data_IF_613262180416
#
_entry.id   IF_613262180416
#
_cell.length_a   1.000
_cell.length_b   1.000
_cell.length_c   1.000
_cell.angle_alpha   90.00
_cell.angle_beta   90.00
_cell.angle_gamma   90.00
#
_symmetry.space_group_name_H-M   'P 1'
#
loop_
_entity.id
_entity.type
_entity.pdbx_description
1 polymer ?
#
# COMPACT_ATOMS: atom_id res chain seq x y z
N UNK A 1 -6.81 20.22 4.84
CA UNK A 1 -5.92 20.07 3.60
C UNK A 1 -4.83 20.63 4.18
N UNK A 2 -4.16 19.89 4.44
CA UNK A 2 -2.66 19.80 5.02
C UNK A 2 -1.35 19.67 3.93
N UNK A 3 -1.01 21.60 3.42
CA UNK A 3 -0.46 22.03 2.27
C UNK A 3 1.29 21.31 3.15
N UNK A 4 2.07 20.48 2.22
CA UNK A 4 3.35 20.32 2.67
C UNK A 4 3.86 21.58 1.88
N UNK A 5 5.02 22.18 2.35
CA UNK A 5 6.04 23.10 2.52
C UNK A 5 7.67 22.80 2.63
N UNK A 6 8.16 22.75 1.22
CA UNK A 6 9.48 22.49 1.57
C UNK A 6 9.70 23.87 1.61
N UNK A 7 10.91 24.00 2.19
CA UNK A 7 12.00 25.34 2.38
C UNK A 7 13.24 25.29 1.13
N UNK A 8 13.27 26.33 0.31
CA UNK A 8 13.82 26.73 -0.96
C UNK A 8 15.41 26.82 -0.38
N UNK A 9 16.15 26.70 0.86
CA UNK A 9 17.70 27.22 0.90
C UNK A 9 17.48 25.93 2.00
N UNK A 10 19.00 25.37 1.82
CA UNK A 10 19.67 24.36 2.60
C UNK A 10 19.99 24.41 4.18
N UNK A 11 20.35 26.40 4.02
CA UNK A 11 21.07 26.74 5.12
C UNK A 11 19.70 27.57 6.22
N UNK A 12 18.51 27.94 5.94
CA UNK A 12 17.50 28.27 7.13
C UNK A 12 16.76 26.91 7.98
N UNK A 13 16.98 27.76 9.33
CA UNK A 13 16.40 27.04 10.42
C UNK A 13 15.13 27.00 10.52
N UNK A 14 14.49 25.99 9.50
CA UNK A 14 13.46 25.48 9.16
C UNK A 14 13.24 24.70 10.67
N UNK A 15 12.08 24.86 11.17
CA UNK A 15 11.62 23.63 11.75
C UNK A 15 11.36 22.49 11.41
N UNK A 16 11.77 21.30 11.81
CA UNK A 16 10.77 20.14 11.33
C UNK A 16 9.47 20.03 11.67
N UNK A 17 8.69 20.42 10.29
CA UNK A 17 7.41 19.74 10.25
C UNK A 17 6.95 18.50 10.39
N UNK A 18 7.09 17.90 11.80
CA UNK A 18 6.79 16.66 11.96
C UNK A 18 5.52 16.90 10.97
N UNK A 19 5.50 15.34 9.99
CA UNK A 19 4.59 14.82 9.29
C UNK A 19 3.79 14.06 10.02
N UNK A 20 3.37 14.45 10.46
CA UNK A 20 1.89 13.70 11.66
C UNK A 20 0.98 12.84 10.74
N UNK A 21 1.48 12.67 9.42
CA UNK A 21 0.25 11.82 8.56
C UNK A 21 0.36 10.24 8.79
N UNK A 22 -0.75 10.00 8.77
CA UNK A 22 -1.00 8.48 8.52
C UNK A 22 0.24 7.46 7.16
N UNK A 23 0.24 8.02 6.32
CA UNK A 23 1.84 7.85 5.80
C UNK A 23 2.90 7.84 5.88
N UNK A 24 3.20 8.55 6.82
CA UNK A 24 4.51 8.24 8.33
C UNK A 24 4.37 7.43 8.93
N UNK A 25 3.10 6.99 8.92
CA UNK A 25 3.34 5.78 10.46
C UNK A 25 3.93 4.19 9.66
N UNK A 26 5.06 3.48 10.67
CA UNK A 26 5.54 2.14 10.22
C UNK A 26 4.50 1.60 9.53
N UNK A 27 4.36 0.63 8.50
CA UNK A 27 3.68 -0.54 8.02
C UNK A 27 3.09 -1.36 9.35
N UNK A 28 3.91 -1.95 9.72
CA UNK A 28 3.06 -2.44 11.04
C UNK A 28 2.40 -1.35 12.15
N UNK A 29 2.18 -0.58 11.97
CA UNK A 29 1.23 0.33 12.78
C UNK A 29 0.49 0.53 11.86
N UNK A 30 0.35 0.58 10.98
CA UNK A 30 -0.95 1.24 9.62
C UNK A 30 -1.25 -0.33 10.05
N UNK A 31 -0.94 -1.70 9.31
CA UNK A 31 -1.88 -2.70 9.96
C UNK A 31 -2.63 -2.93 10.76
N UNK A 32 -1.61 -2.63 12.10
CA UNK A 32 -2.41 -2.59 13.44
C UNK A 32 -3.78 -1.77 13.32
N UNK A 33 -3.84 -0.25 13.33
CA UNK A 33 -4.71 0.49 12.70
C UNK A 33 -5.30 0.15 12.34
N UNK A 34 -5.73 -0.98 11.24
CA UNK A 34 -6.32 -0.50 10.14
C UNK A 34 -7.33 -2.24 10.66
N UNK A 35 -6.75 -2.86 11.38
CA UNK A 35 -7.28 -4.43 12.08
C UNK A 35 -8.35 -3.85 12.98
N UNK A 36 -7.47 -2.88 14.38
CA UNK A 36 -8.92 -2.33 15.17
C UNK A 36 -9.74 -1.74 14.60
N UNK A 37 -9.78 -0.69 13.63
CA UNK A 37 -10.87 0.10 12.45
C UNK A 37 -11.67 -1.01 11.96
N UNK A 38 -11.33 -2.05 11.85
CA UNK A 38 -12.06 -3.15 11.05
C UNK A 38 -12.92 -3.84 11.81
N UNK A 39 -12.71 -3.95 13.53
CA UNK A 39 -13.10 -4.66 14.38
C UNK A 39 -13.95 -3.84 15.40
N UNK A 40 -13.76 -2.16 15.24
CA UNK A 40 -15.04 -1.30 15.42
C UNK A 40 -16.14 -0.58 14.57
N UNK A 41 -15.43 -1.06 13.11
CA UNK A 41 -16.66 -1.07 12.25
C UNK A 41 -17.63 -1.99 12.32
N UNK A 42 -17.44 -3.28 12.55
CA UNK A 42 -18.10 -4.53 13.25
C UNK A 42 -18.94 -4.23 14.17
N UNK A 43 -18.61 -3.40 15.07
CA UNK A 43 -19.42 -2.79 16.44
C UNK A 43 -20.25 -2.25 16.31
N UNK A 44 -19.99 -0.83 15.85
CA UNK A 44 -20.68 0.31 15.09
C UNK A 44 -21.68 -0.46 14.09
N UNK A 45 -21.54 -1.15 13.28
CA UNK A 45 -22.80 -1.48 12.53
C UNK A 45 -23.91 -2.59 13.37
N UNK A 46 -23.28 -3.08 14.34
CA UNK A 46 -24.06 -4.11 15.65
C UNK A 46 -25.12 -3.13 16.58
N UNK A 47 -24.55 -2.07 17.05
CA UNK A 47 -25.03 -0.97 17.83
C UNK A 47 -26.33 0.01 16.49
N UNK A 48 -25.47 0.17 15.64
CA UNK A 48 -26.37 1.57 14.69
C UNK A 48 -27.82 0.08 14.60
N UNK A 49 -27.63 -1.06 13.81
CA UNK A 49 -28.50 -1.95 13.87
C UNK A 49 -29.53 -1.75 14.93
N UNK A 50 -29.25 -1.75 16.29
CA UNK A 50 -30.10 -2.28 17.43
C UNK A 50 -30.78 -0.46 17.74
N UNK A 51 -30.59 0.04 17.25
CA UNK A 51 -30.79 1.74 17.75
C UNK A 51 -31.61 2.92 16.20
N UNK A 52 -31.39 2.67 14.99
CA UNK A 52 -31.28 3.35 14.16
C UNK A 52 -31.66 3.21 13.32
N UNK A 53 -32.10 3.37 11.50
CA UNK A 53 -32.49 2.92 10.68
C UNK A 53 -31.54 2.26 9.63
N UNK A 54 -32.13 1.23 8.93
CA UNK A 54 -30.58 0.53 8.03
C UNK A 54 -30.20 2.18 6.75
N UNK A 55 -31.11 2.21 6.55
CA UNK A 55 -30.71 3.63 5.19
C UNK A 55 -29.85 4.49 5.54
N UNK A 56 -29.73 4.54 7.06
CA UNK A 56 -28.50 5.63 7.43
C UNK A 56 -27.01 5.36 7.86
N UNK A 57 -27.40 3.89 7.99
CA UNK A 57 -25.46 2.84 7.93
C UNK A 57 -24.27 3.43 6.85
N UNK A 58 -25.23 3.26 5.73
CA UNK A 58 -23.59 3.33 4.89
C UNK A 58 -23.46 4.50 4.56
N UNK A 59 -24.06 5.40 4.72
CA UNK A 59 -23.55 7.23 5.14
C UNK A 59 -22.72 7.14 5.85
N UNK A 60 -23.03 6.60 7.41
CA UNK A 60 -22.40 7.07 8.17
C UNK A 60 -20.92 5.98 8.61
N UNK A 61 -20.89 4.71 7.73
CA UNK A 61 -19.44 4.14 7.42
C UNK A 61 -18.62 4.50 6.66
N UNK A 62 -19.00 5.46 5.54
CA UNK A 62 -18.30 6.21 4.41
C UNK A 62 -17.23 6.88 4.86
N UNK A 63 -16.87 7.24 6.02
CA UNK A 63 -15.38 7.71 6.61
C UNK A 63 -15.09 6.99 7.27
N UNK A 64 -15.32 5.68 8.19
CA UNK A 64 -14.48 4.57 8.41
C UNK A 64 -13.74 3.83 7.00
N UNK A 65 -14.64 3.70 6.00
CA UNK A 65 -13.97 3.25 4.52
C UNK A 65 -13.10 4.34 4.06
N UNK A 66 -13.21 5.72 4.31
CA UNK A 66 -12.14 6.74 3.97
C UNK A 66 -10.97 6.46 4.40
N UNK A 67 -10.93 6.09 6.25
CA UNK A 67 -9.75 6.10 6.72
C UNK A 67 -9.34 4.46 6.57
N UNK A 68 -9.46 3.85 6.51
CA UNK A 68 -9.21 2.38 5.94
C UNK A 68 -8.46 2.08 4.83
N UNK A 69 -8.85 3.24 3.35
CA UNK A 69 -8.31 3.09 2.37
C UNK A 69 -6.49 3.85 2.54
N UNK A 70 -6.76 4.71 3.94
CA UNK A 70 -5.63 5.26 3.53
C UNK A 70 -4.41 4.45 4.95
N UNK A 71 -4.77 3.78 5.56
CA UNK A 71 -4.08 2.88 6.27
C UNK A 71 -3.90 1.57 5.37
N UNK A 72 -4.26 0.92 4.19
CA UNK A 72 -3.70 -0.10 3.95
C UNK A 72 -2.83 0.51 2.44
N UNK A 73 -1.56 -0.10 2.61
CA UNK A 73 -0.55 0.08 1.64
C UNK A 73 -1.57 0.13 0.06
N UNK A 74 -1.23 1.51 -0.57
CA UNK A 74 -1.52 1.02 -1.86
C UNK A 74 -1.01 -0.06 -2.32
N UNK A 75 -1.00 -1.21 -3.54
CA UNK A 75 -0.39 -2.10 -3.74
C UNK A 75 0.81 -1.29 -4.37
N UNK A 76 2.41 -1.55 -4.32
CA UNK A 76 3.09 -0.85 -4.54
C UNK A 76 3.26 -1.67 -5.89
N UNK A 77 2.91 -0.92 -7.32
CA UNK A 77 2.92 -1.16 -8.69
C UNK A 77 3.92 -1.02 -8.97
N UNK A 78 4.94 -0.93 -7.99
CA UNK A 78 7.29 -1.43 -8.71
C UNK A 78 6.97 -2.90 -8.27
N UNK A 79 6.54 -3.70 -7.56
CA UNK A 79 6.51 -5.12 -7.07
C UNK A 79 6.08 -6.17 -8.59
N UNK A 80 5.31 -5.83 -8.95
CA UNK A 80 4.87 -5.96 -10.57
C UNK A 80 5.47 -5.14 -11.49
N UNK A 81 6.26 -4.30 -11.84
CA UNK A 81 7.24 -4.06 -12.72
C UNK A 81 8.69 -4.82 -13.17
N UNK A 82 7.56 -5.93 -13.48
CA UNK A 82 9.24 -6.56 -14.00
C UNK A 82 9.49 -6.47 -15.02
N UNK A 83 10.81 -5.26 -15.17
CA UNK A 83 11.59 -4.65 -16.12
C UNK A 83 11.81 -5.63 -17.58
N UNK A 84 10.65 -5.25 -18.58
CA UNK A 84 10.65 -6.02 -19.69
C UNK A 84 11.66 -6.08 -20.20
N UNK A 85 12.90 -6.21 -19.74
CA UNK A 85 14.46 -6.48 -20.24
C UNK A 85 15.26 -6.93 -19.64
N UNK A 86 14.30 -7.72 -18.24
CA UNK A 86 14.87 -8.78 -17.39
C UNK A 86 14.38 -10.16 -17.99
N UNK A 87 15.79 -10.85 -18.91
CA UNK A 87 15.29 -12.15 -19.47
C UNK A 87 14.72 -13.26 -18.28
N UNK A 88 13.51 -13.76 -18.68
CA UNK A 88 12.66 -15.14 -18.16
C UNK A 88 13.95 -15.81 -17.32
N UNK A 89 13.80 -16.81 -16.38
CA UNK A 89 14.47 -17.84 -16.20
C UNK A 89 14.08 -18.78 -16.78
N UNK A 90 13.24 -19.03 -17.69
CA UNK A 90 13.51 -19.84 -18.22
C UNK A 90 14.21 -19.50 -20.08
N UNK A 91 14.44 -18.67 -20.17
CA UNK A 91 15.17 -17.98 -21.01
C UNK A 91 17.06 -18.37 -21.07
N UNK A 92 17.14 -18.33 -19.56
CA UNK A 92 18.41 -18.66 -19.36
C UNK A 92 18.33 -19.85 -19.52
N UNK A 93 17.45 -20.56 -19.35
CA UNK A 93 18.11 -21.57 -19.50
C UNK A 93 17.68 -22.48 -20.43
N UNK A 94 17.11 -21.77 -21.46
CA UNK A 94 17.03 -22.60 -23.02
C UNK A 94 18.29 -22.29 -23.66
N UNK A 95 19.06 -20.80 -23.08
CA UNK A 95 20.27 -20.52 -23.65
C UNK A 95 21.71 -21.79 -23.43
N UNK A 96 21.51 -22.51 -22.45
CA UNK A 96 22.59 -23.53 -21.83
C UNK A 96 22.71 -24.85 -22.73
N UNK A 97 21.59 -25.12 -23.21
CA UNK A 97 20.86 -25.96 -23.64
C UNK A 97 21.69 -26.28 -25.39
N UNK A 98 22.05 -25.18 -26.10
CA UNK A 98 22.54 -24.73 -27.28
C UNK A 98 24.02 -25.07 -27.55
N UNK A 99 24.79 -24.85 -26.66
CA UNK A 99 25.75 -25.11 -26.28
C UNK A 99 26.69 -26.68 -26.09
N UNK A 100 25.41 -27.77 -26.26
CA UNK A 100 25.74 -29.01 -25.87
C UNK A 100 25.69 -29.69 -27.57
N UNK A 101 24.97 -29.18 -28.03
CA UNK A 101 24.62 -29.70 -29.05
C UNK A 101 25.72 -29.80 -30.68
N UNK A 102 26.67 -28.98 -30.45
CA UNK A 102 27.62 -28.63 -31.21
C UNK A 102 28.75 -29.56 -31.45
N UNK A 103 28.52 -30.62 -30.20
CA UNK A 103 29.81 -31.28 -29.93
C UNK A 103 30.01 -32.45 -30.10
N UNK A 104 28.97 -33.27 -30.66
CA UNK A 104 28.63 -34.37 -31.58
C UNK A 104 28.69 -34.25 -32.42
N UNK A 105 28.53 -34.00 -33.56
CA UNK A 105 28.99 -34.45 -35.10
C UNK A 105 30.39 -34.48 -35.41
N UNK A 106 31.37 -35.60 -35.13
CA UNK A 106 33.09 -35.73 -35.89
C UNK A 106 32.85 -37.06 -35.54
#
# INVERSE_FOLDING_TARGET
>A
MVTTGLNPSSNACGLAVINVGISNLPPIARTDLANRLLALIEQFRAVWLSRNLPCGLQTSLAMFNSLLTKLIPENDDSLYSVDRNTPLLQDLYSSTDIARKTSLSA
#
